data_IF_176481208097
#
_entry.id   IF_176481208097
#
_cell.length_a   1.000
_cell.length_b   1.000
_cell.length_c   1.000
_cell.angle_alpha   90.00
_cell.angle_beta   90.00
_cell.angle_gamma   90.00
#
_symmetry.space_group_name_H-M   'P 1'
#
loop_
_entity.id
_entity.type
_entity.pdbx_description
1 polymer ?
#
# COMPACT_ATOMS: atom_id res chain seq x y z
N UNK A 1 42.99 12.21 -23.29
CA UNK A 1 41.91 12.67 -22.16
C UNK A 1 40.98 11.63 -21.21
N UNK A 2 41.36 11.16 -19.83
CA UNK A 2 40.94 10.33 -19.18
C UNK A 2 39.91 10.72 -18.99
N UNK A 3 38.68 10.96 -19.35
CA UNK A 3 37.41 10.84 -17.95
C UNK A 3 37.43 10.42 -17.06
N UNK A 4 38.00 11.51 -15.89
CA UNK A 4 37.93 11.02 -14.58
C UNK A 4 36.27 10.61 -14.06
N UNK A 5 36.02 9.69 -14.05
CA UNK A 5 34.85 8.76 -13.96
C UNK A 5 34.44 9.17 -11.86
N UNK A 6 33.93 10.52 -12.05
CA UNK A 6 33.16 10.30 -10.38
C UNK A 6 32.21 9.69 -10.09
N UNK A 7 33.23 8.67 -9.15
CA UNK A 7 32.58 7.70 -8.37
C UNK A 7 31.41 8.72 -7.36
N UNK A 8 29.98 8.46 -7.72
CA UNK A 8 29.14 9.38 -7.18
C UNK A 8 29.26 9.48 -5.31
N UNK A 9 28.86 9.98 -4.86
CA UNK A 9 28.91 9.78 -3.19
C UNK A 9 28.47 9.09 -2.99
N UNK A 10 28.87 8.41 -1.49
CA UNK A 10 27.92 7.23 -0.96
C UNK A 10 27.00 7.96 -0.62
N UNK A 11 25.86 7.47 -0.68
CA UNK A 11 24.45 7.62 -0.75
C UNK A 11 24.05 7.66 0.76
N UNK A 12 24.06 8.15 1.78
CA UNK A 12 23.58 8.21 3.01
C UNK A 12 22.47 7.03 2.91
N UNK A 13 22.25 6.56 4.75
CA UNK A 13 20.67 5.59 4.79
C UNK A 13 19.93 5.99 3.98
N UNK A 14 19.10 7.09 4.69
CA UNK A 14 18.17 7.26 4.49
C UNK A 14 18.01 7.38 2.67
N UNK A 15 18.85 8.14 1.88
CA UNK A 15 18.93 8.07 0.37
C UNK A 15 18.78 7.08 -0.10
N UNK A 16 19.15 5.82 0.47
CA UNK A 16 19.28 4.75 -0.07
C UNK A 16 17.92 4.10 0.59
N UNK A 17 17.41 4.14 1.41
CA UNK A 17 15.81 3.38 2.50
C UNK A 17 14.73 4.16 1.00
N UNK A 18 15.08 5.61 0.91
CA UNK A 18 13.73 5.89 -0.06
C UNK A 18 14.14 5.57 -0.99
N UNK A 19 15.53 5.75 -1.85
CA UNK A 19 15.49 5.57 -3.64
C UNK A 19 14.81 3.73 -3.76
N UNK A 20 15.06 2.98 -2.31
CA UNK A 20 14.77 1.55 -2.56
C UNK A 20 13.02 1.08 -2.24
N UNK A 21 12.73 2.20 -1.84
CA UNK A 21 11.12 2.02 -1.96
C UNK A 21 10.82 2.69 -2.87
N UNK A 22 11.12 4.03 -4.02
CA UNK A 22 10.67 4.39 -4.83
C UNK A 22 10.83 3.09 -6.25
N UNK A 23 11.55 2.25 -5.82
CA UNK A 23 11.96 1.48 -7.39
C UNK A 23 11.01 0.37 -6.50
N UNK A 24 11.07 0.06 -5.61
CA UNK A 24 9.60 -1.13 -5.12
C UNK A 24 8.78 -0.58 -5.24
N UNK A 25 8.33 0.42 -5.52
CA UNK A 25 6.97 0.64 -5.18
C UNK A 25 6.57 0.81 -6.92
N UNK A 26 7.58 1.42 -7.69
CA UNK A 26 7.39 1.59 -9.10
C UNK A 26 7.11 0.33 -9.75
N UNK A 27 7.47 -0.94 -8.88
CA UNK A 27 7.43 -2.10 -9.24
C UNK A 27 5.83 -2.83 -9.14
N UNK A 28 6.02 -2.43 -7.63
CA UNK A 28 4.90 -2.58 -7.26
C UNK A 28 3.55 -2.05 -7.99
N UNK A 29 3.45 -1.35 -8.86
CA UNK A 29 2.26 -0.56 -9.06
C UNK A 29 2.47 -0.47 -10.46
N UNK A 30 3.32 -0.42 -11.40
CA UNK A 30 3.35 -0.33 -12.43
C UNK A 30 4.23 -2.09 -13.29
N UNK A 31 4.98 -2.66 -12.31
CA UNK A 31 5.56 -3.61 -13.09
C UNK A 31 4.72 -5.02 -13.63
N UNK A 32 5.41 -5.53 -14.46
CA UNK A 32 4.41 -6.80 -14.76
C UNK A 32 4.41 -7.67 -14.02
N UNK A 33 3.38 -8.71 -13.99
CA UNK A 33 2.47 -9.51 -12.56
C UNK A 33 2.74 -10.63 -12.85
N UNK A 34 2.88 -11.79 -12.12
CA UNK A 34 2.32 -13.21 -12.10
C UNK A 34 0.88 -13.17 -11.65
N UNK A 35 0.28 -14.12 -11.30
CA UNK A 35 -1.12 -14.34 -11.13
C UNK A 35 -0.83 -14.03 -9.44
N UNK A 36 -0.27 -14.39 -8.88
CA UNK A 36 -0.08 -14.68 -7.19
C UNK A 36 0.75 -13.06 -6.93
N UNK A 37 1.47 -12.32 -7.24
CA UNK A 37 1.61 -10.91 -7.09
C UNK A 37 0.31 -9.98 -7.23
N UNK A 38 -0.53 -10.04 -8.55
CA UNK A 38 -1.47 -9.33 -8.85
C UNK A 38 -2.38 -9.47 -7.88
N UNK A 39 -2.34 -11.36 -6.76
CA UNK A 39 -3.92 -11.27 -5.41
C UNK A 39 -3.42 -10.39 -5.05
N UNK A 40 -2.43 -10.54 -4.76
CA UNK A 40 -1.14 -9.93 -3.72
C UNK A 40 -1.19 -8.38 -3.69
N UNK A 41 -1.31 -7.56 -4.62
CA UNK A 41 -2.01 -6.46 -4.75
C UNK A 41 -3.56 -6.17 -4.95
N UNK A 42 -4.32 -6.78 -5.26
CA UNK A 42 -5.81 -6.77 -5.94
C UNK A 42 -6.32 -7.07 -4.69
N UNK A 43 -5.89 -7.64 -3.74
CA UNK A 43 -7.09 -8.33 -2.19
C UNK A 43 -6.97 -7.29 -1.26
N UNK A 44 -5.98 -6.86 -0.97
CA UNK A 44 -5.00 -5.46 -0.02
C UNK A 44 -6.23 -4.23 -0.94
N UNK A 45 -6.31 -4.11 -1.66
CA UNK A 45 -7.04 -3.00 -2.27
C UNK A 45 -8.45 -2.73 -2.61
N UNK A 46 -8.60 -4.07 -2.84
CA UNK A 46 -10.68 -4.66 -2.71
C UNK A 46 -10.74 -4.06 -1.45
N UNK A 47 -10.06 -4.79 -0.28
CA UNK A 47 -10.49 -4.30 1.29
C UNK A 47 -10.58 -3.19 1.74
N UNK A 48 -9.36 -2.52 1.16
CA UNK A 48 -8.98 -0.97 1.58
C UNK A 48 -10.36 -0.34 0.83
N UNK A 49 -10.54 -0.56 -0.69
CA UNK A 49 -11.73 0.26 -1.10
C UNK A 49 -13.46 -0.53 -0.30
N UNK A 50 -13.25 -1.73 -0.12
CA UNK A 50 -14.24 -1.97 1.01
C UNK A 50 -14.51 -1.23 2.46
N UNK A 51 -13.35 -1.31 3.08
CA UNK A 51 -13.23 -0.61 4.28
C UNK A 51 -13.47 1.14 4.17
N UNK A 52 -12.87 1.07 2.94
CA UNK A 52 -13.28 3.07 2.99
C UNK A 52 -14.51 3.46 2.40
N UNK A 53 -14.93 3.03 1.76
CA UNK A 53 -16.43 3.08 1.43
C UNK A 53 -17.45 2.30 2.18
N UNK A 54 -17.32 1.37 2.62
CA UNK A 54 -18.13 0.60 3.52
C UNK A 54 -18.42 0.59 4.99
N UNK A 55 -16.98 0.71 5.53
CA UNK A 55 -16.72 0.32 7.34
C UNK A 55 -16.92 1.43 7.75
N UNK A 56 -16.26 2.67 6.91
CA UNK A 56 -16.09 3.31 7.81
C UNK A 56 -17.24 4.76 8.28
N UNK A 57 -18.44 5.00 6.56
CA UNK A 57 -19.46 5.47 6.67
C UNK A 57 -20.32 4.62 7.90
N UNK A 58 -20.16 3.14 8.04
CA UNK A 58 -20.68 2.46 8.79
C UNK A 58 -20.80 2.86 9.84
N UNK A 59 -19.27 2.80 10.69
CA UNK A 59 -18.80 3.47 12.02
C UNK A 59 -19.31 4.68 12.21
N UNK A 60 -19.19 5.79 11.37
CA UNK A 60 -19.80 7.36 11.62
C UNK A 60 -21.31 7.32 11.94
N UNK A 61 -21.70 6.22 10.83
CA UNK A 61 -23.45 6.69 11.31
C UNK A 61 -23.92 5.49 12.43
N UNK A 62 -23.13 4.95 13.15
CA UNK A 62 -23.41 3.84 14.26
C UNK A 62 -22.57 5.01 15.61
N UNK A 63 -21.45 5.97 16.01
CA UNK A 63 -21.03 6.95 16.41
C UNK A 63 -21.94 7.63 16.54
N UNK A 64 -22.96 7.90 15.51
CA UNK A 64 -23.73 9.33 15.74
C UNK A 64 -25.23 8.90 15.87
N UNK A 65 -25.73 7.73 15.66
CA UNK A 65 -26.99 7.56 16.43
C UNK A 65 -26.96 6.38 17.52
N UNK A 66 -26.02 5.86 17.81
CA UNK A 66 -25.85 4.83 19.13
C UNK A 66 -25.02 5.41 20.22
N UNK A 67 -24.13 6.31 19.71
CA UNK A 67 -23.56 6.85 20.90
C UNK A 67 -23.53 8.49 21.32
N UNK A 68 -24.28 9.06 20.62
CA UNK A 68 -24.05 10.32 20.42
C UNK A 68 -25.60 10.65 20.82
N UNK A 69 -26.34 10.16 20.38
CA UNK A 69 -27.86 9.54 20.35
C UNK A 69 -28.43 10.77 19.17
N UNK A 70 -27.92 11.17 18.08
CA UNK A 70 -29.01 11.65 16.71
C UNK A 70 -30.04 10.71 16.63
N UNK A 71 -30.76 11.47 15.66
CA UNK A 71 -31.79 10.77 14.73
C UNK A 71 -30.96 9.77 13.86
N UNK A 72 -31.72 9.00 12.78
CA UNK A 72 -31.19 7.82 12.36
C UNK A 72 -31.00 8.64 10.69
N UNK A 73 -31.92 9.83 10.74
CA UNK A 73 -31.73 11.34 9.74
C UNK A 73 -30.17 11.65 9.77
N UNK A 74 -30.13 11.89 10.67
CA UNK A 74 -28.65 12.65 11.10
C UNK A 74 -27.49 11.69 10.70
N UNK A 75 -27.52 10.48 11.59
CA UNK A 75 -26.83 9.35 10.92
C UNK A 75 -26.77 9.20 9.90
N UNK A 76 -27.76 9.22 9.12
CA UNK A 76 -27.24 8.63 7.30
C UNK A 76 -26.86 9.40 6.63
N UNK A 77 -26.92 11.07 7.35
CA UNK A 77 -26.19 12.51 6.55
C UNK A 77 -24.83 12.53 7.02
N UNK A 78 -24.45 11.95 8.18
CA UNK A 78 -22.90 12.04 8.28
C UNK A 78 -22.31 11.10 8.02
N UNK A 79 -22.78 9.49 7.63
CA UNK A 79 -22.56 8.71 7.23
C UNK A 79 -22.11 8.85 5.60
N UNK A 80 -23.01 8.78 5.32
CA UNK A 80 -23.47 9.23 3.68
C UNK A 80 -22.56 10.70 3.08
N UNK A 81 -23.04 11.79 3.51
CA UNK A 81 -22.68 13.25 2.91
C UNK A 81 -21.52 13.81 3.52
N UNK A 82 -21.03 13.38 5.24
CA UNK A 82 -20.36 14.08 5.44
C UNK A 82 -19.12 13.30 5.45
N UNK A 83 -18.92 12.20 5.10
CA UNK A 83 -17.69 10.81 5.55
C UNK A 83 -17.84 10.04 4.30
N UNK A 84 -18.75 9.51 3.58
CA UNK A 84 -18.69 8.49 2.51
C UNK A 84 -18.16 9.44 1.18
N UNK A 85 -19.05 10.54 1.18
CA UNK A 85 -18.95 11.22 -0.14
C UNK A 85 -17.22 11.69 -0.36
N UNK A 86 -16.73 12.23 0.50
CA UNK A 86 -15.03 13.12 0.51
C UNK A 86 -14.37 11.92 0.97
N UNK A 87 -14.72 11.01 1.57
CA UNK A 87 -14.11 9.74 1.49
C UNK A 87 -13.39 9.16 -0.36
N UNK A 88 -14.33 8.66 -0.63
CA UNK A 88 -14.66 7.99 -2.18
C UNK A 88 -14.02 9.35 -3.41
N UNK A 89 -14.12 10.67 -2.63
CA UNK A 89 -13.47 11.82 -3.64
C UNK A 89 -11.42 11.60 -3.17
N UNK A 90 -11.70 11.73 -2.01
CA UNK A 90 -9.83 11.35 -1.29
C UNK A 90 -9.57 9.99 -2.81
N UNK A 91 -10.43 9.02 -2.50
CA UNK A 91 -10.02 7.76 -3.28
C UNK A 91 -9.41 8.03 -4.81
N UNK A 92 -10.48 8.49 -5.41
CA UNK A 92 -10.14 9.23 -6.92
C UNK A 92 -8.88 10.04 -7.17
N UNK A 93 -8.78 11.15 -6.09
CA UNK A 93 -7.69 12.22 -6.14
C UNK A 93 -6.42 11.32 -5.87
N UNK A 94 -6.47 10.33 -5.18
CA UNK A 94 -5.28 9.03 -4.68
C UNK A 94 -4.96 8.62 -5.70
N UNK A 95 -6.37 7.57 -6.74
CA UNK A 95 -6.01 7.11 -7.96
C UNK A 95 -5.39 8.15 -8.80
N UNK A 96 -5.93 8.95 -9.47
CA UNK A 96 -5.38 9.95 -10.22
C UNK A 96 -3.92 10.59 -9.92
N UNK A 97 -3.10 10.46 -8.94
CA UNK A 97 -2.27 10.95 -8.40
C UNK A 97 -1.48 9.86 -8.50
N UNK A 98 -1.46 8.69 -7.52
CA UNK A 98 -0.60 7.27 -8.09
C UNK A 98 -0.65 7.19 -9.69
N UNK A 99 -1.28 7.09 -10.73
CA UNK A 99 -1.55 6.94 -12.32
C UNK A 99 -0.70 8.02 -12.52
N UNK A 100 -0.90 9.64 -11.97
CA UNK A 100 0.27 11.00 -12.80
C UNK A 100 1.92 10.75 -12.64
N UNK A 101 2.23 10.01 -11.13
CA UNK A 101 3.32 9.41 -11.08
C UNK A 101 4.24 8.62 -11.58
N UNK A 102 3.49 7.67 -12.35
CA UNK A 102 4.20 6.69 -13.45
C UNK A 102 5.05 6.91 -14.16
N UNK A 103 6.03 6.35 -14.29
CA UNK A 103 7.12 6.87 -14.66
C UNK A 103 8.21 7.88 -15.02
N UNK A 104 7.34 8.77 -13.70
CA UNK A 104 8.31 10.24 -13.42
C UNK A 104 9.14 10.37 -12.11
N UNK A 105 10.36 11.01 -12.36
CA UNK A 105 11.13 11.49 -11.33
C UNK A 105 11.28 12.37 -10.43
N UNK A 106 11.89 12.68 -9.15
CA UNK A 106 11.64 14.17 -8.62
C UNK A 106 11.12 13.78 -7.30
N UNK A 107 11.63 14.72 -6.44
CA UNK A 107 11.09 14.59 -4.72
C UNK A 107 9.28 14.30 -4.69
N UNK A 108 8.69 15.25 -5.35
CA UNK A 108 7.42 15.07 -5.04
C UNK A 108 6.79 13.78 -5.59
N UNK A 109 6.99 13.42 -6.72
CA UNK A 109 7.06 11.85 -7.61
C UNK A 109 7.29 10.38 -6.08
N UNK A 110 8.43 10.60 -5.48
CA UNK A 110 8.98 9.96 -4.71
C UNK A 110 8.12 10.31 -3.77
N UNK A 111 8.50 11.03 -2.91
CA UNK A 111 6.87 10.98 -1.81
C UNK A 111 5.81 10.74 -2.01
N UNK A 112 5.04 10.83 -2.91
CA UNK A 112 3.98 10.29 -3.55
C UNK A 112 3.90 8.35 -3.02
N UNK A 113 5.14 7.84 -4.08
CA UNK A 113 5.05 6.24 -3.86
C UNK A 113 5.27 6.41 -2.38
N UNK A 114 6.54 7.35 -1.49
CA UNK A 114 6.73 6.93 -0.59
C UNK A 114 5.19 6.69 0.21
N UNK A 115 3.81 7.79 -0.11
CA UNK A 115 3.04 7.51 0.81
C UNK A 115 1.92 6.38 0.71
N UNK A 116 2.12 5.98 -0.61
CA UNK A 116 1.97 4.77 -1.25
C UNK A 116 2.24 3.51 -0.09
N UNK A 117 2.91 3.56 -0.26
CA UNK A 117 3.80 2.56 0.20
C UNK A 117 3.46 2.62 2.31
N UNK A 118 3.85 3.27 2.61
CA UNK A 118 3.17 3.65 3.86
C UNK A 118 1.34 3.41 4.23
N UNK A 119 0.65 3.75 3.39
CA UNK A 119 -0.65 3.20 3.15
C UNK A 119 -1.06 1.75 2.66
N UNK A 120 -0.07 1.29 2.35
CA UNK A 120 -0.01 -0.10 2.07
C UNK A 120 0.51 -0.79 3.17
N UNK A 121 1.05 -0.73 3.65
CA UNK A 121 1.80 -1.05 5.07
C UNK A 121 0.68 -1.28 6.10
N UNK A 122 0.31 0.03 6.32
CA UNK A 122 -0.92 0.46 7.48
C UNK A 122 -2.27 -0.65 7.04
N UNK A 123 -2.42 -0.90 5.17
CA UNK A 123 -3.56 -1.49 5.37
C UNK A 123 -3.74 -2.96 5.42
N UNK A 124 -2.13 -3.60 5.27
CA UNK A 124 -1.72 -5.28 5.41
C UNK A 124 -1.46 -5.43 6.74
N UNK A 125 -1.11 -4.33 7.73
CA UNK A 125 -0.47 -4.83 8.88
C UNK A 125 -1.62 -4.25 9.95
N UNK A 126 -2.33 -3.44 9.83
CA UNK A 126 -2.63 -2.86 10.63
C UNK A 126 -4.58 -2.87 10.02
N UNK A 127 -4.80 -2.34 8.96
CA UNK A 127 -6.72 -2.17 8.52
C UNK A 127 -7.25 -3.49 8.72
N UNK A 128 -6.66 -4.33 7.78
CA UNK A 128 -7.02 -5.97 7.45
C UNK A 128 -6.54 -6.71 8.63
N UNK A 129 -5.85 -6.72 9.41
CA UNK A 129 -6.07 -7.17 10.64
C UNK A 129 -6.98 -6.82 11.38
N UNK A 130 -7.29 -5.74 12.09
CA UNK A 130 -8.61 -4.90 12.56
C UNK A 130 -9.99 -5.00 12.23
N UNK A 131 -10.01 -5.35 10.72
CA UNK A 131 -11.26 -5.46 10.36
C UNK A 131 -11.42 -7.11 10.74
N UNK A 132 -10.73 -8.17 10.39
CA UNK A 132 -10.72 -9.31 11.24
C UNK A 132 -10.45 -9.49 12.15
N UNK A 133 -10.30 -8.99 13.03
CA UNK A 133 -10.56 -8.90 14.82
C UNK A 133 -11.82 -8.38 14.71
N UNK A 134 -12.37 -7.22 14.11
CA UNK A 134 -13.95 -6.86 14.51
C UNK A 134 -14.70 -7.79 13.80
N UNK A 135 -14.60 -8.47 12.76
CA UNK A 135 -15.44 -9.60 12.34
C UNK A 135 -15.79 -10.77 13.09
N UNK A 136 -14.51 -11.25 13.72
CA UNK A 136 -14.64 -12.06 14.71
C UNK A 136 -15.19 -12.06 16.35
N UNK A 137 -15.94 -10.66 16.82
CA UNK A 137 -16.56 -9.94 17.78
C UNK A 137 -15.69 -9.34 18.39
N UNK A 138 -14.13 -9.01 18.03
CA UNK A 138 -13.33 -8.11 18.86
C UNK A 138 -13.78 -6.69 18.71
N UNK A 139 -13.95 -5.82 19.48
CA UNK A 139 -14.07 -4.53 19.70
C UNK A 139 -13.33 -3.61 20.51
N UNK A 140 -12.71 -2.44 19.97
CA UNK A 140 -12.09 -1.64 20.91
C UNK A 140 -13.25 -0.10 21.74
N UNK A 141 -14.03 -0.24 21.35
CA UNK A 141 -15.33 0.38 21.46
C UNK A 141 -16.84 -0.64 22.10
N UNK A 142 -17.15 -1.03 23.08
CA UNK A 142 -16.40 -0.94 23.96
C UNK A 142 -15.09 -2.10 23.93
N UNK A 143 -14.37 -2.05 24.75
CA UNK A 143 -13.20 -3.22 24.61
C UNK A 143 -13.37 -4.39 24.77
N UNK A 144 -13.54 -5.47 24.26
CA UNK A 144 -13.99 -6.62 23.88
C UNK A 144 -12.80 -7.53 23.01
N UNK A 145 -12.23 -8.64 23.82
CA UNK A 145 -11.06 -9.24 23.19
C UNK A 145 -11.06 -10.82 23.26
N UNK A 146 -11.93 -11.65 22.26
CA UNK A 146 -12.11 -12.56 22.46
C UNK A 146 -11.29 -13.53 21.76
N UNK A 147 -10.40 -14.59 22.25
CA UNK A 147 -9.22 -14.87 21.73
C UNK A 147 -9.32 -15.26 20.71
N UNK A 148 -10.49 -16.02 19.83
CA UNK A 148 -10.40 -16.07 18.34
C UNK A 148 -10.70 -14.97 17.62
N UNK A 149 -10.84 -13.82 18.44
CA UNK A 149 -10.74 -12.69 17.29
C UNK A 149 -8.98 -12.10 17.23
N UNK A 150 -8.60 -12.48 18.53
CA UNK A 150 -7.32 -11.78 18.79
C UNK A 150 -6.47 -12.60 17.82
N UNK A 151 -6.79 -14.33 17.65
CA UNK A 151 -6.09 -15.10 16.77
C UNK A 151 -6.24 -14.83 15.52
N UNK A 152 -7.22 -14.38 15.02
CA UNK A 152 -7.89 -14.38 13.87
C UNK A 152 -6.96 -13.30 12.93
N UNK A 153 -6.81 -11.57 14.16
CA UNK A 153 -6.14 -10.75 13.74
C UNK A 153 -4.52 -10.46 13.75
N UNK A 154 -4.03 -11.70 14.54
CA UNK A 154 -2.72 -11.88 14.32
C UNK A 154 -2.33 -12.69 13.56
N UNK A 155 -3.01 -13.42 12.74
CA UNK A 155 -3.09 -14.75 11.75
C UNK A 155 -3.02 -13.91 10.48
N UNK A 156 -3.95 -12.95 10.50
CA UNK A 156 -3.73 -11.93 9.27
C UNK A 156 -2.74 -10.94 9.42
N UNK A 157 -2.44 -10.37 10.26
CA UNK A 157 -0.80 -9.20 10.18
C UNK A 157 0.19 -10.45 9.83
N UNK A 158 0.05 -11.64 10.25
CA UNK A 158 1.44 -12.48 9.62
C UNK A 158 1.11 -12.89 8.46
N UNK A 159 0.37 -12.98 8.10
CA UNK A 159 -0.26 -13.19 6.63
C UNK A 159 0.61 -12.10 5.78
N UNK A 160 0.12 -11.31 6.36
CA UNK A 160 -0.05 -9.62 5.56
C UNK A 160 2.03 -9.42 5.78
N UNK A 161 2.55 -9.82 6.67
CA UNK A 161 4.00 -9.07 6.75
C UNK A 161 4.94 -10.13 5.72
N UNK A 162 4.31 -11.60 5.67
CA UNK A 162 4.85 -12.78 5.17
C UNK A 162 4.37 -12.10 3.35
N UNK A 163 3.54 -11.59 3.00
CA UNK A 163 3.02 -11.20 1.65
C UNK A 163 3.81 -10.24 1.12
N UNK A 164 4.30 -9.29 2.02
CA UNK A 164 5.17 -7.99 1.89
C UNK A 164 6.59 -8.68 1.54
N UNK A 165 7.13 -9.40 2.53
CA UNK A 165 8.24 -10.17 2.66
C UNK A 165 8.37 -10.69 1.05
N UNK A 166 7.31 -12.00 0.37
CA UNK A 166 7.29 -12.28 -0.45
C UNK A 166 7.69 -11.17 -1.82
N UNK A 167 6.99 -10.17 -1.77
CA UNK A 167 6.57 -8.95 -2.36
C UNK A 167 7.93 -8.51 -3.14
N UNK A 168 8.61 -8.42 -1.62
CA UNK A 168 9.71 -7.66 -1.94
C UNK A 168 11.18 -8.46 -1.86
N UNK A 169 10.85 -10.07 -2.10
CA UNK A 169 11.90 -10.91 -2.69
C UNK A 169 11.97 -10.77 -3.88
N UNK A 170 10.42 -11.25 -4.35
CA UNK A 170 10.23 -11.44 -6.13
C UNK A 170 10.59 -10.02 -6.51
N UNK A 171 10.39 -8.82 -6.53
CA UNK A 171 10.67 -7.45 -6.61
C UNK A 171 12.56 -7.45 -6.65
N UNK A 172 13.24 -8.05 -5.83
CA UNK A 172 14.50 -8.03 -5.78
C UNK A 172 15.21 -8.84 -7.04
N UNK A 173 14.33 -10.31 -7.23
CA UNK A 173 13.99 -11.68 -7.89
C UNK A 173 14.33 -10.79 -9.97
N UNK A 174 13.21 -10.03 -9.98
CA UNK A 174 13.07 -9.56 -10.98
C UNK A 174 13.86 -8.32 -11.30
N UNK A 175 14.29 -7.58 -10.90
CA UNK A 175 15.41 -6.44 -10.76
C UNK A 175 16.80 -6.50 -10.76
N UNK A 176 17.12 -8.25 -10.34
CA UNK A 176 18.43 -8.34 -10.67
C UNK A 176 18.30 -9.36 -12.22
N UNK A 177 17.77 -9.91 -12.17
CA UNK A 177 17.40 -10.76 -13.76
C UNK A 177 17.57 -9.67 -14.54
N UNK A 178 16.84 -8.39 -14.78
CA UNK A 178 17.02 -7.45 -15.48
C UNK A 178 18.35 -6.79 -15.80
N UNK A 179 18.68 -6.25 -14.65
CA UNK A 179 20.46 -5.91 -14.78
C UNK A 179 21.45 -6.80 -15.60
N UNK A 180 20.66 -8.12 -15.28
CA UNK A 180 21.94 -9.11 -15.56
C UNK A 180 21.66 -9.46 -17.31
N UNK A 181 20.42 -9.22 -17.74
CA UNK A 181 19.54 -8.96 -19.13
C UNK A 181 20.48 -7.77 -20.10
N UNK A 182 20.37 -7.25 -18.85
CA UNK A 182 20.87 -5.89 -19.57
C UNK A 182 22.29 -5.69 -20.01
N UNK A 183 22.96 -6.21 -18.80
CA UNK A 183 24.52 -6.05 -18.93
C UNK A 183 25.05 -7.20 -20.15
N UNK A 184 23.91 -8.05 -20.41
CA UNK A 184 24.36 -9.15 -21.46
C UNK A 184 24.26 -8.47 -23.11
N UNK A 185 23.22 -7.95 -22.68
CA UNK A 185 23.00 -7.17 -23.99
C UNK A 185 23.46 -5.90 -24.22
N UNK A 186 24.09 -5.62 -23.26
CA UNK A 186 25.38 -4.01 -23.33
C UNK A 186 27.11 -4.71 -23.77
N UNK A 187 27.03 -5.68 -23.43
CA UNK A 187 28.41 -6.98 -23.44
C UNK A 187 28.17 -7.14 -24.96
N UNK A 188 27.49 -7.86 -25.95
CA UNK A 188 26.97 -8.38 -27.31
C UNK A 188 27.21 -7.28 -27.74
N UNK A 189 26.57 -6.18 -27.58
CA UNK A 189 26.62 -4.75 -28.35
C UNK A 189 28.35 -4.15 -28.27
N UNK A 190 28.75 -4.40 -27.34
CA UNK A 190 30.67 -3.40 -27.19
C UNK A 190 31.28 -4.88 -28.12
N UNK A 191 30.74 -6.21 -27.77
CA UNK A 191 31.68 -6.98 -29.07
C UNK A 191 31.37 -7.39 -30.24
N UNK A 192 30.09 -6.83 -31.12
CA UNK A 192 29.66 -6.51 -32.29
C UNK A 192 30.06 -5.44 -32.84
N UNK A 193 30.24 -4.19 -32.91
CA UNK A 193 31.20 -2.92 -33.30
C UNK A 193 32.72 -2.83 -33.53
#
# INVERSE_FOLDING_TARGET
MSTAYSVPPRRDLISRVTHEIDDFMSWLLYGSETWLVALLKGVPLFLFVYFVLGYIPNYANTITTLYLGFSKDVGFLVAVVLIGGPTFTLLLILALWTQAARGRRGFAWSLIRFLDFLQYLALVLLIIPFMLFNLAGGSLIPLVFPLQALALGAIAAGGGAMSLAYLYFEYRRITRREAEAAAAAAAAWRSGG
#
